data_IF_137876755395
#
_entry.id   IF_137876755395
#
_cell.length_a   1.000
_cell.length_b   1.000
_cell.length_c   1.000
_cell.angle_alpha   90.00
_cell.angle_beta   90.00
_cell.angle_gamma   90.00
#
_symmetry.space_group_name_H-M   'P 1'
#
loop_
_entity.id
_entity.type
_entity.pdbx_description
1 polymer ?
#
# COMPACT_ATOMS: atom_id res chain seq x y z
N UNK A 1 24.65 -14.86 5.41
CA UNK A 1 25.58 -13.99 4.46
C UNK A 1 26.60 -13.39 5.33
N UNK A 2 28.03 -13.03 5.10
CA UNK A 2 28.67 -12.08 5.85
C UNK A 2 28.45 -10.94 5.81
N UNK A 3 28.18 -10.10 6.78
CA UNK A 3 27.78 -8.36 7.13
C UNK A 3 28.61 -7.69 5.52
N UNK A 4 29.95 -7.92 5.63
CA UNK A 4 30.49 -7.07 4.54
C UNK A 4 29.47 -7.36 3.27
N UNK A 5 29.15 -8.77 3.15
CA UNK A 5 28.90 -9.09 1.11
C UNK A 5 27.63 -8.73 1.26
N UNK A 6 26.81 -8.30 2.52
CA UNK A 6 25.14 -7.60 2.63
C UNK A 6 25.61 -6.15 2.09
N UNK A 7 26.93 -5.73 2.68
CA UNK A 7 27.18 -4.02 2.27
C UNK A 7 27.23 -4.17 0.78
N UNK A 8 28.28 -4.76 0.54
CA UNK A 8 28.80 -4.97 -1.31
C UNK A 8 27.41 -4.99 -1.90
N UNK A 9 26.21 -5.87 -1.64
CA UNK A 9 25.31 -6.10 -2.22
C UNK A 9 24.59 -5.08 -2.59
N UNK A 10 24.13 -4.25 -1.44
CA UNK A 10 23.36 -3.26 -1.38
C UNK A 10 24.13 -2.20 -2.09
N UNK A 11 25.51 -2.29 -2.46
CA UNK A 11 26.13 -0.78 -2.79
C UNK A 11 25.82 -0.79 -4.47
N UNK A 12 26.35 -2.47 -5.12
CA UNK A 12 25.76 -2.74 -5.95
C UNK A 12 24.41 -2.35 -6.61
N UNK A 13 23.12 -2.54 -5.72
CA UNK A 13 22.16 -2.25 -5.91
C UNK A 13 21.68 -1.13 -6.45
N UNK A 14 21.75 -0.07 -5.43
CA UNK A 14 22.23 1.18 -5.13
C UNK A 14 22.62 2.00 -6.57
N UNK A 15 24.13 1.43 -6.67
CA UNK A 15 24.63 2.20 -7.90
C UNK A 15 23.83 1.98 -9.13
N UNK A 16 23.36 0.27 -9.69
CA UNK A 16 22.84 0.46 -10.38
C UNK A 16 21.31 0.52 -10.38
N UNK A 17 20.59 1.09 -9.71
CA UNK A 17 19.47 1.73 -9.64
C UNK A 17 19.31 2.89 -10.14
N UNK A 18 20.35 3.82 -9.89
CA UNK A 18 20.73 5.06 -10.29
C UNK A 18 21.78 5.34 -11.60
N UNK A 19 22.27 3.76 -12.23
CA UNK A 19 23.15 4.22 -13.56
C UNK A 19 22.36 3.32 -14.98
N UNK A 20 21.88 2.47 -14.86
CA UNK A 20 21.28 1.43 -14.90
C UNK A 20 22.92 0.60 -15.78
N UNK A 21 24.00 1.23 -15.33
CA UNK A 21 24.75 0.11 -15.70
C UNK A 21 25.61 -0.66 -14.75
N UNK A 22 26.17 -1.58 -15.51
CA UNK A 22 27.05 -3.17 -15.14
C UNK A 22 28.25 -2.17 -13.57
N UNK A 23 27.83 -2.61 -12.50
CA UNK A 23 28.66 -1.86 -11.42
C UNK A 23 29.77 -2.90 -11.29
N UNK A 24 30.95 -1.96 -11.69
CA UNK A 24 32.98 -2.24 -11.13
C UNK A 24 32.98 -2.65 -9.90
N UNK A 25 33.50 -3.10 -9.25
CA UNK A 25 34.40 -2.88 -7.93
C UNK A 25 35.01 -1.82 -7.47
N UNK A 26 35.74 -1.28 -8.23
CA UNK A 26 36.22 0.58 -8.33
C UNK A 26 35.35 0.98 -7.95
N UNK A 27 34.11 1.22 -8.96
CA UNK A 27 33.18 2.30 -8.90
C UNK A 27 32.70 2.17 -7.15
N UNK A 28 31.99 1.41 -6.55
CA UNK A 28 31.73 0.66 -5.06
C UNK A 28 33.08 1.45 -4.34
N UNK A 29 34.19 1.32 -4.47
CA UNK A 29 35.36 1.96 -3.48
C UNK A 29 35.16 3.29 -3.68
N UNK A 30 35.26 3.87 -4.92
CA UNK A 30 35.42 5.27 -4.60
C UNK A 30 33.80 5.98 -3.98
N UNK A 31 32.64 5.17 -3.98
CA UNK A 31 30.96 5.88 -3.73
C UNK A 31 30.74 5.46 -2.44
N UNK A 32 31.23 4.05 -2.26
CA UNK A 32 30.16 3.37 -1.19
C UNK A 32 31.31 3.61 0.50
N UNK A 33 32.84 3.91 0.33
CA UNK A 33 33.36 4.33 1.38
C UNK A 33 33.37 2.55 2.19
N UNK A 34 33.62 1.42 1.70
CA UNK A 34 33.43 0.38 2.24
C UNK A 34 34.44 -0.33 3.65
N UNK A 35 35.99 0.83 3.59
CA UNK A 35 36.80 0.88 4.02
C UNK A 35 37.77 -0.25 3.63
N UNK A 36 37.40 -1.09 2.39
CA UNK A 36 38.53 -2.45 1.64
C UNK A 36 38.87 -2.25 0.33
N UNK A 37 39.80 -2.89 0.14
CA UNK A 37 39.78 -2.78 -1.36
C UNK A 37 39.33 -3.15 -2.41
N UNK A 38 39.23 -2.52 -3.51
CA UNK A 38 38.76 -3.12 -5.09
C UNK A 38 38.99 -4.66 -5.02
N UNK A 39 40.18 -4.89 -4.78
CA UNK A 39 40.10 -6.48 -5.30
C UNK A 39 39.93 -7.49 -3.79
N UNK A 40 39.49 -6.61 -2.64
CA UNK A 40 38.73 -7.63 -1.87
C UNK A 40 37.13 -7.21 -2.17
N UNK A 41 36.62 -5.95 -2.68
CA UNK A 41 35.34 -5.89 -3.43
C UNK A 41 35.22 -6.52 -4.41
N UNK A 42 35.80 -7.11 -5.52
CA UNK A 42 35.89 -8.06 -6.41
C UNK A 42 35.59 -9.64 -6.11
N UNK A 43 36.22 -9.99 -5.09
CA UNK A 43 36.71 -11.31 -4.58
C UNK A 43 34.81 -11.51 -3.89
N UNK A 44 34.13 -10.77 -3.16
CA UNK A 44 33.18 -10.20 -2.79
C UNK A 44 32.17 -10.57 -3.50
N UNK A 45 31.89 -9.91 -5.39
CA UNK A 45 31.02 -9.86 -5.91
C UNK A 45 31.38 -10.94 -6.63
N UNK A 46 32.12 -11.73 -6.50
CA UNK A 46 32.15 -13.06 -7.77
C UNK A 46 31.39 -14.41 -6.27
N UNK A 47 31.62 -14.47 -5.16
CA UNK A 47 30.92 -14.69 -4.04
C UNK A 47 29.36 -14.35 -4.31
N UNK A 48 28.90 -13.49 -4.48
CA UNK A 48 27.65 -13.07 -4.32
C UNK A 48 27.23 -13.36 -5.90
N UNK A 49 28.19 -13.76 -7.16
CA UNK A 49 27.24 -14.29 -8.45
C UNK A 49 27.26 -15.48 -7.95
N UNK A 50 28.23 -16.02 -7.79
CA UNK A 50 28.05 -18.13 -7.31
C UNK A 50 26.91 -18.26 -6.43
N UNK A 51 26.42 -17.22 -5.64
CA UNK A 51 25.19 -17.25 -4.48
C UNK A 51 24.27 -16.88 -5.35
N UNK A 52 24.29 -16.71 -6.64
CA UNK A 52 23.30 -16.12 -7.48
C UNK A 52 22.57 -14.52 -7.14
N UNK A 53 22.83 -13.75 -6.37
CA UNK A 53 22.29 -12.67 -6.18
C UNK A 53 22.71 -11.48 -7.25
N UNK A 54 24.04 -11.60 -7.74
CA UNK A 54 24.42 -10.77 -8.68
C UNK A 54 24.67 -11.63 -10.48
N UNK A 55 24.63 -11.35 -10.95
CA UNK A 55 25.26 -11.82 -12.54
C UNK A 55 25.65 -11.03 -13.45
N UNK A 56 27.10 -11.85 -14.09
CA UNK A 56 27.44 -10.73 -14.95
C UNK A 56 27.47 -10.64 -16.61
N UNK A 57 26.52 -10.16 -16.86
CA UNK A 57 25.97 -9.94 -18.34
C UNK A 57 26.81 -10.24 -19.40
N UNK A 58 28.33 -9.77 -19.47
CA UNK A 58 29.21 -10.27 -20.60
C UNK A 58 30.56 -10.17 -19.86
N UNK A 59 31.55 -11.10 -20.26
CA UNK A 59 32.73 -11.57 -19.61
C UNK A 59 34.08 -10.49 -19.23
N UNK A 60 33.47 -9.11 -19.80
CA UNK A 60 34.70 -7.76 -19.48
C UNK A 60 33.75 -6.57 -18.81
N UNK A 61 32.16 -6.94 -18.61
CA UNK A 61 31.78 -6.08 -18.25
C UNK A 61 31.49 -6.36 -16.16
N UNK A 62 31.08 -4.99 -15.52
CA UNK A 62 30.51 -5.26 -14.02
C UNK A 62 29.65 -6.06 -13.58
N UNK A 63 28.86 -6.17 -12.14
CA UNK A 63 27.58 -6.99 -12.40
C UNK A 63 26.26 -6.26 -12.10
N UNK A 64 25.53 -6.85 -12.18
CA UNK A 64 24.17 -6.23 -12.36
C UNK A 64 23.34 -7.18 -11.38
N UNK A 65 22.40 -6.28 -10.50
CA UNK A 65 21.85 -7.91 -9.65
C UNK A 65 20.40 -8.64 -10.39
N UNK A 66 20.41 -9.50 -9.89
CA UNK A 66 19.24 -10.82 -10.19
C UNK A 66 17.91 -10.19 -9.21
N UNK A 67 16.59 -10.86 -9.39
CA UNK A 67 15.78 -11.12 -8.73
C UNK A 67 15.61 -11.06 -7.40
N UNK A 68 16.76 -12.56 -7.18
CA UNK A 68 17.23 -12.52 -5.67
C UNK A 68 18.10 -11.48 -5.19
N UNK A 69 19.13 -11.02 -5.90
CA UNK A 69 19.74 -9.40 -5.32
C UNK A 69 18.56 -8.07 -4.99
N UNK A 70 17.36 -8.18 -5.96
CA UNK A 70 16.73 -7.22 -5.40
C UNK A 70 16.07 -7.56 -4.08
N UNK A 71 15.26 -8.94 -4.05
CA UNK A 71 14.57 -9.55 -3.10
C UNK A 71 15.28 -8.78 -1.78
N UNK A 72 16.65 -9.23 -1.39
CA UNK A 72 17.08 -8.91 -0.54
C UNK A 72 17.66 -7.76 -0.19
N UNK A 73 17.89 -7.08 -1.08
CA UNK A 73 17.95 -5.48 -0.73
C UNK A 73 16.71 -5.10 -0.09
N UNK A 74 15.22 -5.29 -0.68
CA UNK A 74 14.17 -4.51 -0.55
C UNK A 74 13.72 -4.97 1.20
N UNK A 75 14.19 -6.61 1.87
CA UNK A 75 14.00 -6.74 2.63
C UNK A 75 14.86 -6.85 3.62
N UNK A 76 15.77 -6.71 3.02
CA UNK A 76 16.70 -5.37 3.94
C UNK A 76 16.60 -3.69 4.43
N UNK A 77 15.41 -3.55 4.00
CA UNK A 77 14.89 -1.99 4.04
C UNK A 77 14.19 -2.01 5.29
N UNK A 78 14.82 -1.84 6.49
CA UNK A 78 14.53 -1.87 7.69
C UNK A 78 13.44 -0.96 8.23
N UNK A 79 12.99 0.45 7.26
CA UNK A 79 11.59 0.95 7.43
C UNK A 79 11.58 2.18 6.40
N UNK A 80 10.27 2.04 5.80
CA UNK A 80 10.42 2.99 4.82
C UNK A 80 10.93 4.45 5.61
N UNK A 81 11.69 5.29 4.92
CA UNK A 81 12.13 6.47 5.10
C UNK A 81 10.95 7.63 5.49
N UNK A 82 10.66 8.01 6.38
CA UNK A 82 9.51 8.63 6.90
C UNK A 82 9.65 10.14 5.45
N UNK A 83 9.05 10.83 4.71
CA UNK A 83 8.80 11.85 4.17
C UNK A 83 8.99 12.69 5.07
N UNK A 84 9.84 13.73 4.54
CA UNK A 84 10.00 15.31 5.29
C UNK A 84 8.71 15.67 5.54
N UNK A 85 8.59 16.55 6.70
CA UNK A 85 7.29 17.38 6.75
C UNK A 85 7.19 18.48 5.56
N UNK A 86 7.85 18.54 4.97
CA UNK A 86 7.72 19.36 3.65
C UNK A 86 7.21 18.25 2.20
N UNK A 87 7.63 17.41 2.18
CA UNK A 87 6.87 16.00 1.23
C UNK A 87 5.64 16.02 1.81
N UNK A 88 5.30 15.47 3.24
CA UNK A 88 3.65 15.31 3.47
C UNK A 88 3.21 16.36 3.32
N UNK A 89 3.43 17.87 3.77
CA UNK A 89 2.63 19.05 3.56
C UNK A 89 2.20 19.18 2.05
N UNK A 90 3.20 18.98 1.13
CA UNK A 90 3.20 19.04 -0.20
C UNK A 90 1.60 17.83 -0.70
N UNK A 91 2.41 16.78 -0.49
CA UNK A 91 1.15 15.79 -0.87
C UNK A 91 -0.24 16.35 -0.16
N UNK A 92 -0.25 16.48 1.06
CA UNK A 92 -2.22 16.90 1.60
C UNK A 92 -2.46 17.89 0.88
N UNK A 93 -1.52 19.11 0.47
CA UNK A 93 -1.89 19.99 0.32
C UNK A 93 -2.27 19.45 -1.24
N UNK A 94 -1.55 18.95 -2.24
CA UNK A 94 -2.07 18.74 -3.85
C UNK A 94 -3.56 17.77 -3.80
N UNK A 95 -3.97 17.27 -2.43
CA UNK A 95 -4.65 15.96 -2.05
C UNK A 95 -5.70 16.85 -1.52
N UNK A 96 -5.60 18.17 -1.04
CA UNK A 96 -6.91 18.98 -0.40
C UNK A 96 -7.97 19.53 -1.71
N UNK A 97 -9.11 19.76 -1.22
CA UNK A 97 -9.48 20.63 -1.93
C UNK A 97 -10.58 19.64 -3.10
N UNK A 98 -10.46 18.20 -3.21
CA UNK A 98 -11.17 17.12 -3.56
C UNK A 98 -12.76 17.29 -3.06
N UNK A 99 -13.67 17.47 -4.39
CA UNK A 99 -15.37 17.34 -3.88
C UNK A 99 -15.89 15.94 -3.87
N UNK A 100 -15.18 14.99 -4.19
CA UNK A 100 -15.87 13.46 -3.99
C UNK A 100 -14.47 12.54 -3.73
N UNK A 101 -14.86 11.66 -3.50
CA UNK A 101 -14.43 10.37 -2.86
C UNK A 101 -13.25 10.42 -4.55
N UNK A 102 -13.78 9.76 -5.42
CA UNK A 102 -13.20 9.81 -6.72
C UNK A 102 -12.44 10.43 -7.38
N UNK A 103 -12.48 12.03 -7.06
CA UNK A 103 -11.80 12.98 -7.31
C UNK A 103 -10.35 12.82 -6.28
N UNK A 104 -10.66 12.45 -4.98
CA UNK A 104 -9.23 11.95 -4.08
C UNK A 104 -8.79 11.35 -5.07
N UNK A 105 -9.30 9.68 -5.06
CA UNK A 105 -8.09 8.83 -5.60
C UNK A 105 -7.77 8.78 -6.71
N UNK A 106 -8.54 9.47 -8.01
CA UNK A 106 -7.92 9.98 -9.31
C UNK A 106 -6.38 11.23 -9.04
N UNK A 107 -6.64 11.65 -8.16
CA UNK A 107 -5.73 12.92 -7.96
C UNK A 107 -4.83 12.08 -6.97
N UNK A 108 -5.11 10.89 -6.13
CA UNK A 108 -3.71 9.79 -5.07
C UNK A 108 -2.81 9.39 -6.70
N UNK A 109 -3.76 8.94 -7.63
CA UNK A 109 -3.22 7.99 -8.76
C UNK A 109 -1.98 9.11 -9.31
N UNK A 110 -2.43 10.44 -9.75
CA UNK A 110 -1.30 11.23 -10.71
C UNK A 110 -0.30 11.41 -10.12
N UNK A 111 -0.93 12.32 -8.10
CA UNK A 111 0.37 12.39 -7.67
C UNK A 111 1.46 11.20 -7.09
N UNK A 112 1.22 10.37 -6.95
CA UNK A 112 1.78 8.76 -6.59
C UNK A 112 2.73 8.24 -8.12
N UNK A 113 2.17 8.32 -9.24
CA UNK A 113 3.01 8.60 -10.88
C UNK A 113 4.06 9.92 -10.62
N UNK A 114 3.46 10.83 -10.65
CA UNK A 114 4.53 12.10 -10.57
C UNK A 114 5.41 11.92 -9.47
N UNK A 115 5.20 11.38 -8.33
CA UNK A 115 6.35 11.57 -7.26
C UNK A 115 7.44 10.05 -7.73
N UNK A 116 6.81 9.07 -8.32
CA UNK A 116 7.78 7.64 -8.55
C UNK A 116 8.13 7.43 -9.79
N UNK A 117 7.67 8.45 -10.57
CA UNK A 117 7.79 8.68 -12.64
C UNK A 117 7.39 7.15 -12.81
N UNK A 118 6.77 6.10 -12.50
CA UNK A 118 5.84 4.68 -12.68
C UNK A 118 4.51 4.91 -12.65
N UNK A 119 3.88 4.02 -13.05
CA UNK A 119 2.67 3.79 -13.10
C UNK A 119 1.88 3.32 -11.91
N UNK A 120 1.03 4.36 -11.77
CA UNK A 120 0.40 4.14 -9.96
C UNK A 120 -1.06 3.91 -10.05
N UNK A 121 -1.50 3.04 -9.45
CA UNK A 121 -2.99 2.55 -9.24
C UNK A 121 -3.91 2.63 -8.56
N UNK A 122 -4.99 2.77 -7.98
CA UNK A 122 -5.71 2.85 -7.13
C UNK A 122 -7.02 2.05 -7.29
N UNK A 123 -7.27 1.50 -6.11
CA UNK A 123 -8.84 0.72 -6.64
C UNK A 123 -9.79 1.82 -5.50
N UNK A 124 -10.89 1.80 -5.85
CA UNK A 124 -11.75 2.30 -5.05
C UNK A 124 -12.28 1.44 -4.42
N UNK A 125 -13.02 1.61 -3.08
CA UNK A 125 -12.80 0.43 -2.00
C UNK A 125 -14.32 0.04 -1.95
N UNK A 126 -14.33 -1.65 -2.24
CA UNK A 126 -15.15 -2.81 -2.31
C UNK A 126 -16.69 -2.37 -1.71
N UNK A 127 -17.69 -2.20 -2.10
CA UNK A 127 -18.75 -2.31 -1.56
C UNK A 127 -18.93 -3.58 -0.37
N UNK A 128 -17.89 -5.22 -0.99
CA UNK A 128 -17.88 -6.41 -0.34
C UNK A 128 -17.81 -5.95 0.86
N UNK A 129 -16.36 -5.29 0.77
CA UNK A 129 -15.94 -4.94 2.43
C UNK A 129 -16.13 -4.33 3.42
N UNK A 130 -17.31 -2.94 2.80
CA UNK A 130 -18.00 -2.35 3.18
C UNK A 130 -19.09 -2.24 3.94
N UNK A 131 -19.43 -1.32 4.55
CA UNK A 131 -20.57 -1.57 5.72
C UNK A 131 -21.73 0.02 4.67
N UNK A 132 -22.96 -0.64 5.24
CA UNK A 132 -24.12 0.33 4.68
C UNK A 132 -24.28 1.42 5.52
N UNK A 133 -24.28 2.74 5.38
CA UNK A 133 -24.41 3.82 6.93
C UNK A 133 -25.79 4.32 6.45
N UNK A 134 -25.93 4.42 5.36
CA UNK A 134 -27.48 5.06 4.90
C UNK A 134 -27.98 4.71 3.38
N UNK A 135 -29.14 4.37 3.02
CA UNK A 135 -29.67 4.28 2.35
C UNK A 135 -30.90 4.67 2.09
N UNK A 136 -31.16 5.98 0.77
CA UNK A 136 -31.97 6.80 0.46
C UNK A 136 -32.78 6.49 -0.55
N UNK A 137 -33.92 6.79 -0.55
CA UNK A 137 -34.48 6.24 -2.12
C UNK A 137 -35.32 7.97 -2.66
N UNK A 138 -34.87 7.71 -3.30
CA UNK A 138 -35.27 9.36 -4.19
C UNK A 138 -36.38 9.15 -5.27
N UNK A 139 -37.50 9.38 -5.38
CA UNK A 139 -38.66 9.45 -6.46
C UNK A 139 -38.08 10.36 -7.60
N UNK A 140 -37.99 9.49 -8.61
CA UNK A 140 -37.33 10.19 -9.77
C UNK A 140 -38.60 10.47 -10.73
N UNK A 141 -39.34 9.85 -10.73
CA UNK A 141 -41.23 9.54 -11.65
C UNK A 141 -42.29 9.06 -10.87
N UNK A 142 -43.07 8.70 -11.15
CA UNK A 142 -43.97 8.23 -10.86
C UNK A 142 -44.05 6.64 -10.51
N UNK A 143 -43.08 5.73 -11.09
CA UNK A 143 -42.80 4.35 -11.46
C UNK A 143 -41.46 4.37 -11.27
N UNK A 144 -40.89 5.05 -11.22
CA UNK A 144 -39.65 4.45 -10.60
C UNK A 144 -38.56 5.58 -9.60
N UNK A 145 -37.60 5.01 -8.80
CA UNK A 145 -37.40 5.16 -7.58
C UNK A 145 -35.59 5.16 -7.99
N UNK A 146 -34.66 6.17 -7.64
CA UNK A 146 -33.34 5.55 -7.28
C UNK A 146 -33.07 5.68 -5.78
N UNK A 147 -32.58 4.17 -5.77
CA UNK A 147 -31.95 3.62 -4.40
C UNK A 147 -30.30 4.50 -4.41
N UNK A 148 -30.01 5.24 -3.38
CA UNK A 148 -28.72 5.64 -3.18
C UNK A 148 -28.56 5.26 -1.95
N UNK A 149 -27.05 4.40 -1.97
CA UNK A 149 -26.68 3.61 -0.72
C UNK A 149 -25.57 4.28 -0.31
N UNK A 150 -25.22 5.17 0.76
CA UNK A 150 -23.54 5.51 0.94
C UNK A 150 -23.14 4.36 2.03
N UNK A 151 -21.58 4.13 2.04
CA UNK A 151 -21.16 3.34 2.55
C UNK A 151 -20.04 3.69 4.15
N UNK A 152 -19.62 3.62 4.90
CA UNK A 152 -18.42 3.86 5.67
C UNK A 152 -17.20 4.02 5.23
N UNK A 153 -17.46 3.81 4.24
CA UNK A 153 -16.09 3.95 3.33
C UNK A 153 -16.12 5.78 2.40
N UNK A 154 -17.55 5.90 2.52
CA UNK A 154 -17.64 6.92 1.65
C UNK A 154 -18.34 6.83 -0.10
N UNK A 155 -17.59 5.54 -0.31
CA UNK A 155 -18.59 5.24 -1.55
C UNK A 155 -20.31 5.25 -1.81
N UNK A 156 -20.51 5.42 -2.65
CA UNK A 156 -21.86 5.82 -2.76
C UNK A 156 -22.24 4.52 -4.07
N UNK A 157 -22.95 3.80 -4.28
CA UNK A 157 -23.91 3.63 -4.66
C UNK A 157 -25.16 3.90 -5.17
N UNK A 158 -25.51 3.52 -6.33
CA UNK A 158 -26.86 3.88 -6.98
C UNK A 158 -27.44 2.73 -8.17
N UNK A 159 -28.86 2.75 -7.93
CA UNK A 159 -29.64 1.60 -8.32
C UNK A 159 -31.11 2.13 -8.08
N UNK A 160 -31.36 2.60 -9.94
CA UNK A 160 -32.99 2.25 -10.41
C UNK A 160 -33.93 1.10 -10.27
N UNK A 161 -35.10 1.90 -9.42
CA UNK A 161 -35.79 0.55 -8.93
C UNK A 161 -37.54 1.13 -9.65
N UNK A 162 -37.86 0.17 -10.58
CA UNK A 162 -38.96 0.24 -11.29
C UNK A 162 -39.96 -0.09 -10.00
N UNK A 163 -40.94 0.95 -9.60
CA UNK A 163 -41.99 0.85 -8.79
C UNK A 163 -43.52 1.26 -9.07
N UNK A 164 -44.41 0.67 -8.40
CA UNK A 164 -45.88 1.05 -8.89
C UNK A 164 -46.13 2.77 -8.15
N UNK A 165 -47.34 3.18 -8.68
CA UNK A 165 -46.81 4.37 -7.70
C UNK A 165 -47.54 4.25 -6.39
N UNK A 166 -46.52 5.18 -6.02
CA UNK A 166 -46.61 5.24 -4.25
C UNK A 166 -46.30 6.72 -3.37
N UNK A 167 -46.99 6.94 -2.55
CA UNK A 167 -46.88 8.42 -1.83
C UNK A 167 -45.37 8.59 -1.06
N UNK A 168 -45.33 9.72 -1.45
CA UNK A 168 -43.94 10.21 -0.88
C UNK A 168 -43.54 9.88 0.83
N UNK A 169 -45.21 10.41 1.77
CA UNK A 169 -45.31 10.23 3.19
C UNK A 169 -44.57 8.77 3.23
N UNK A 170 -45.30 7.55 2.38
CA UNK A 170 -44.92 5.93 3.07
C UNK A 170 -43.73 5.91 2.70
N UNK A 171 -43.20 6.72 1.67
CA UNK A 171 -41.54 5.96 0.93
C UNK A 171 -40.70 7.10 2.21
N UNK A 172 -40.63 7.57 2.96
CA UNK A 172 -39.53 8.70 4.37
C UNK A 172 -40.24 7.48 5.28
N UNK A 173 -40.94 6.79 5.63
CA UNK A 173 -41.31 6.12 6.88
C UNK A 173 -40.35 5.09 6.18
N UNK A 174 -40.75 3.92 5.48
CA UNK A 174 -40.03 2.71 4.91
C UNK A 174 -38.78 3.26 4.75
N UNK A 175 -38.15 4.08 3.92
CA UNK A 175 -36.47 4.67 4.19
C UNK A 175 -35.83 4.45 5.65
N UNK A 176 -36.82 5.56 6.56
CA UNK A 176 -35.98 5.70 8.09
C UNK A 176 -36.45 3.91 9.00
N UNK A 177 -37.28 3.05 8.29
CA UNK A 177 -37.09 1.39 9.09
C UNK A 177 -36.24 0.74 8.32
N UNK A 178 -35.59 0.86 6.84
CA UNK A 178 -34.33 0.52 6.40
C UNK A 178 -33.18 0.56 7.34
N UNK A 179 -33.03 1.81 6.98
CA UNK A 179 -32.01 2.70 7.41
C UNK A 179 -31.79 2.46 9.23
N UNK A 180 -32.67 2.20 9.60
CA UNK A 180 -32.75 1.71 11.27
C UNK A 180 -32.14 0.12 11.36
N UNK A 181 -32.36 -0.59 10.47
CA UNK A 181 -31.96 -1.94 10.27
C UNK A 181 -30.77 -2.56 9.68
N UNK A 182 -30.37 -1.56 8.71
CA UNK A 182 -28.93 -1.89 7.85
C UNK A 182 -28.07 -0.95 7.99
N UNK A 183 -28.28 0.17 8.99
CA UNK A 183 -27.11 1.01 9.59
C UNK A 183 -25.98 0.44 10.20
N UNK A 184 -24.71 0.90 9.93
CA UNK A 184 -23.27 -0.04 10.27
C UNK A 184 -24.08 -1.87 9.82
N UNK A 185 -24.16 -2.15 9.33
CA UNK A 185 -23.97 -3.60 8.48
C UNK A 185 -23.22 -4.02 7.82
N UNK A 186 -22.59 -5.15 7.32
CA UNK A 186 -21.97 -5.44 6.61
C UNK A 186 -23.06 -5.47 4.97
N UNK A 187 -22.52 -4.92 3.58
CA UNK A 187 -23.06 -4.63 2.65
C UNK A 187 -23.54 -5.96 1.90
N UNK A 188 -23.32 -6.81 2.12
CA UNK A 188 -23.49 -8.54 2.09
C UNK A 188 -24.38 -9.09 2.51
N UNK A 189 -24.96 -8.69 4.07
CA UNK A 189 -25.85 -8.90 4.98
C UNK A 189 -27.27 -7.56 4.66
N UNK A 190 -26.91 -6.92 4.38
CA UNK A 190 -28.23 -5.61 4.17
C UNK A 190 -29.26 -6.09 2.94
N UNK A 191 -29.15 -7.01 2.09
CA UNK A 191 -29.63 -7.65 1.50
C UNK A 191 -30.93 -8.22 1.86
N UNK A 192 -30.72 -9.15 3.12
CA UNK A 192 -30.86 -10.33 3.76
C UNK A 192 -32.01 -9.04 4.68
N UNK A 193 -31.37 -8.43 5.32
CA UNK A 193 -32.01 -7.42 6.15
C UNK A 193 -33.58 -6.53 5.78
N UNK A 194 -33.16 -6.46 4.35
CA UNK A 194 -34.59 -5.89 3.48
C UNK A 194 -35.26 -6.71 2.99
N UNK A 195 -34.82 -7.80 2.94
CA UNK A 195 -36.28 -8.88 2.90
C UNK A 195 -36.92 -9.15 4.26
N UNK A 196 -36.11 -9.46 5.28
CA UNK A 196 -37.00 -9.59 6.54
C UNK A 196 -37.99 -8.35 6.96
N UNK A 197 -38.05 -7.26 6.22
CA UNK A 197 -39.25 -6.12 6.52
C UNK A 197 -39.70 -6.42 5.63
N UNK A 198 -39.93 -7.28 4.92
CA UNK A 198 -41.24 -7.54 3.74
C UNK A 198 -42.59 -8.26 4.65
N UNK A 199 -41.80 -9.18 5.53
CA UNK A 199 -42.72 -9.82 6.26
C UNK A 199 -43.52 -9.42 6.85
N UNK A 200 -43.29 -7.93 7.68
CA UNK A 200 -44.16 -7.86 8.36
C UNK A 200 -44.93 -6.23 7.71
N UNK A 201 -45.17 -6.71 6.36
CA UNK A 201 -45.53 -5.16 6.09
C UNK A 201 -46.80 -5.90 5.18
N UNK A 202 -47.81 -5.51 5.73
CA UNK A 202 -49.82 -5.65 4.92
C UNK A 202 -49.84 -5.20 3.68
N UNK A 203 -49.10 -3.90 3.15
CA UNK A 203 -49.20 -3.41 1.79
C UNK A 203 -48.34 -4.30 1.08
N UNK A 204 -49.16 -4.12 -0.41
CA UNK A 204 -48.61 -4.59 -1.38
C UNK A 204 -47.47 -4.02 -1.97
N UNK A 205 -47.58 -2.79 -2.60
CA UNK A 205 -46.77 -2.25 -3.03
C UNK A 205 -45.49 -1.50 -2.17
N UNK A 206 -45.91 -1.74 -0.82
CA UNK A 206 -44.63 -1.40 -0.24
C UNK A 206 -43.79 -2.79 0.03
N UNK A 207 -44.39 -3.80 -0.03
CA UNK A 207 -43.40 -5.18 -0.20
C UNK A 207 -43.03 -5.22 -1.41
N UNK A 208 -43.63 -4.76 -2.53
CA UNK A 208 -43.04 -4.64 -3.68
C UNK A 208 -41.80 -3.73 -3.81
N UNK A 209 -41.38 -2.51 -3.30
CA UNK A 209 -40.54 -1.96 -2.94
C UNK A 209 -39.49 -2.58 -2.40
N UNK A 210 -39.80 -2.90 -1.14
CA UNK A 210 -38.64 -4.21 -0.52
C UNK A 210 -37.68 -5.11 -1.23
N UNK A 211 -39.02 -5.72 -1.68
CA UNK A 211 -38.36 -6.39 -2.55
C UNK A 211 -37.43 -6.23 -3.83
N UNK A 212 -37.99 -5.23 -4.62
CA UNK A 212 -37.06 -4.53 -5.71
C UNK A 212 -36.00 -4.05 -5.18
N UNK A 213 -35.42 -3.32 -3.70
CA UNK A 213 -34.21 -3.04 -3.24
C UNK A 213 -33.90 -4.22 -2.84
N UNK A 214 -33.91 -5.04 -2.53
CA UNK A 214 -33.38 -6.14 -1.55
C UNK A 214 -32.62 -6.39 -3.14
N UNK A 215 -33.37 -6.95 -3.74
CA UNK A 215 -33.05 -7.48 -5.26
C UNK A 215 -31.59 -6.31 -5.88
N UNK A 216 -31.89 -5.35 -5.73
CA UNK A 216 -30.81 -3.96 -6.08
C UNK A 216 -29.69 -4.53 -5.32
N UNK A 217 -29.72 -4.47 -3.66
CA UNK A 217 -28.90 -4.28 -3.30
C UNK A 217 -27.82 -6.07 -3.53
N UNK A 218 -28.48 -6.97 -3.75
CA UNK A 218 -28.00 -8.11 -4.12
C UNK A 218 -27.14 -8.00 -5.78
N UNK A 219 -27.67 -7.56 -6.52
CA UNK A 219 -26.88 -6.63 -8.12
C UNK A 219 -25.87 -5.70 -7.37
N UNK A 220 -25.90 -4.91 -6.34
CA UNK A 220 -25.16 -4.54 -6.38
C UNK A 220 -23.89 -4.43 -5.92
N UNK A 221 -23.89 -5.73 -4.92
CA UNK A 221 -23.18 -6.60 -4.60
C UNK A 221 -22.38 -7.11 -5.80
N UNK A 222 -23.52 -8.09 -6.16
CA UNK A 222 -22.59 -8.52 -7.73
C UNK A 222 -22.12 -8.72 -8.88
N UNK A 223 -22.48 -7.12 -8.69
CA UNK A 223 -22.05 -5.88 -9.88
C UNK A 223 -20.89 -5.21 -9.90
N UNK A 224 -20.55 -6.01 -8.55
CA UNK A 224 -18.99 -5.33 -7.81
C UNK A 224 -17.36 -5.96 -8.71
N UNK A 225 -17.92 -7.00 -9.42
CA UNK A 225 -16.51 -7.10 -10.19
C UNK A 225 -15.96 -5.93 -10.88
N UNK A 226 -16.62 -4.66 -10.67
CA UNK A 226 -15.78 -3.56 -11.36
C UNK A 226 -15.69 -2.58 -10.33
N UNK A 227 -14.50 -2.63 -9.72
CA UNK A 227 -13.91 -1.66 -8.85
C UNK A 227 -13.48 -0.82 -10.07
N UNK A 228 -13.58 0.07 -9.31
CA UNK A 228 -12.87 1.60 -10.67
C UNK A 228 -11.35 1.48 -10.32
N UNK A 229 -10.63 1.22 -11.25
CA UNK A 229 -9.36 1.05 -11.37
C UNK A 229 -8.87 2.34 -11.24
N UNK A 230 -8.40 3.31 -10.90
CA UNK A 230 -7.44 4.68 -11.27
C UNK A 230 -6.36 4.08 -11.75
N UNK A 231 -5.97 4.67 -12.66
CA UNK A 231 -4.75 4.37 -13.16
C UNK A 231 -3.94 6.03 -13.98
N UNK A 232 -2.93 6.08 -13.68
CA UNK A 232 -1.86 7.05 -14.15
C UNK A 232 -0.74 6.79 -14.42
N UNK A 233 0.61 7.58 -15.07
CA UNK A 233 1.71 7.55 -15.25
C UNK A 233 2.89 6.34 -16.46
N UNK A 234 1.28 5.91 -17.19
CA UNK A 234 2.09 4.93 -18.16
C UNK A 234 2.60 6.08 -18.86
N UNK A 235 2.17 7.22 -19.50
CA UNK A 235 3.01 7.84 -20.72
C UNK A 235 4.26 8.32 -19.69
N UNK A 236 3.96 8.28 -18.49
CA UNK A 236 5.57 9.23 -17.82
C UNK A 236 6.65 7.93 -17.98
N UNK A 237 6.21 6.81 -17.67
CA UNK A 237 6.64 5.08 -17.78
C UNK A 237 7.45 5.15 -18.95
N UNK A 238 6.66 5.47 -20.30
CA UNK A 238 7.11 5.07 -21.88
C UNK A 238 7.72 6.15 -22.19
N UNK A 239 8.05 7.29 -21.16
CA UNK A 239 9.00 8.13 -21.99
C UNK A 239 10.47 8.34 -21.26
N UNK A 240 10.52 7.79 -19.88
CA UNK A 240 11.21 7.57 -19.29
C UNK A 240 12.06 6.70 -19.04
N UNK A 241 11.30 5.51 -20.05
CA UNK A 241 12.54 4.39 -20.47
C UNK A 241 11.92 3.70 -21.80
N UNK A 242 12.85 2.67 -22.65
CA UNK A 242 12.35 2.42 -23.56
C UNK A 242 11.42 1.62 -23.66
N UNK A 243 9.66 1.89 -24.78
CA UNK A 243 8.42 1.77 -24.14
C UNK A 243 8.24 0.08 -24.82
N UNK A 244 9.29 -0.71 -25.71
CA UNK A 244 9.35 -1.70 -26.10
C UNK A 244 10.00 -2.54 -24.97
N UNK A 245 10.81 -2.32 -24.07
CA UNK A 245 10.61 -3.20 -22.84
C UNK A 245 9.32 -3.55 -22.25
N UNK A 246 8.25 -2.96 -22.00
CA UNK A 246 7.45 -2.54 -21.41
C UNK A 246 5.95 -3.02 -22.00
N UNK A 247 5.88 -2.74 -23.03
CA UNK A 247 4.83 -3.36 -24.20
C UNK A 247 3.93 -4.75 -23.25
N UNK A 248 4.26 -5.31 -22.96
CA UNK A 248 3.64 -6.71 -22.20
C UNK A 248 2.85 -6.14 -21.18
N UNK A 249 3.78 -5.51 -20.21
CA UNK A 249 3.60 -4.66 -19.09
C UNK A 249 1.78 -3.45 -19.13
N UNK A 250 2.22 -2.82 -20.48
CA UNK A 250 0.87 -1.92 -21.04
C UNK A 250 -0.08 -2.73 -21.50
N UNK A 251 -0.26 -3.83 -22.50
CA UNK A 251 -1.06 -5.05 -22.77
C UNK A 251 -1.70 -5.57 -21.15
N UNK A 252 -1.11 -5.47 -20.38
CA UNK A 252 -1.73 -6.56 -19.12
C UNK A 252 -2.61 -5.73 -18.23
N UNK A 253 -2.26 -4.05 -18.59
CA UNK A 253 -2.87 -2.98 -17.60
C UNK A 253 -4.46 -3.01 -18.61
N UNK A 254 -4.60 -3.49 -19.54
CA UNK A 254 -5.71 -3.38 -20.41
C UNK A 254 -6.07 -4.36 -20.10
N UNK A 255 -6.02 -5.69 -18.98
CA UNK A 255 -6.40 -6.98 -18.36
C UNK A 255 -6.84 -6.48 -16.84
N UNK A 256 -7.64 -5.69 -16.77
CA UNK A 256 -7.48 -4.89 -15.10
C UNK A 256 -7.71 -6.20 -14.32
N UNK A 257 -8.61 -6.64 -14.53
CA UNK A 257 -9.22 -7.87 -13.83
C UNK A 257 -7.73 -8.84 -13.14
N UNK A 258 -6.63 -8.96 -13.92
CA UNK A 258 -5.38 -9.66 -13.56
C UNK A 258 -4.81 -8.77 -12.80
N UNK A 259 -4.42 -7.72 -13.02
CA UNK A 259 -4.31 -6.60 -11.77
C UNK A 259 -5.00 -6.53 -10.85
N UNK A 260 -6.22 -6.48 -10.77
CA UNK A 260 -6.71 -6.03 -9.50
C UNK A 260 -6.69 -7.42 -8.65
N UNK A 261 -6.69 -8.53 -9.08
CA UNK A 261 -6.43 -9.90 -8.12
C UNK A 261 -4.99 -9.73 -7.69
N UNK A 262 -4.11 -9.48 -8.60
CA UNK A 262 -2.59 -9.27 -8.22
C UNK A 262 -2.40 -8.64 -6.57
N UNK A 263 -2.89 -7.25 -7.44
CA UNK A 263 -2.77 -6.05 -6.17
C UNK A 263 -3.77 -6.22 -4.67
N UNK A 264 -4.77 -7.09 -5.08
CA UNK A 264 -5.00 -7.24 -3.73
C UNK A 264 -4.57 -8.15 -3.03
N UNK A 265 -4.05 -9.29 -3.45
CA UNK A 265 -3.41 -10.40 -2.84
C UNK A 265 -2.10 -9.83 -1.90
N UNK A 266 -1.36 -8.99 -2.95
CA UNK A 266 -0.16 -8.17 -2.62
C UNK A 266 -0.70 -7.14 -1.29
N UNK A 267 -1.30 -6.65 -1.53
CA UNK A 267 -2.29 -5.54 -0.34
C UNK A 267 -2.40 -6.19 0.95
N UNK A 268 -3.01 -7.74 0.70
CA UNK A 268 -3.22 -8.29 1.95
C UNK A 268 -2.16 -8.90 3.04
N UNK A 269 -1.10 -9.61 2.40
CA UNK A 269 0.35 -9.17 2.46
C UNK A 269 0.95 -8.53 2.95
N UNK A 270 0.80 -7.11 2.48
CA UNK A 270 1.21 -5.46 3.03
C UNK A 270 0.69 -5.47 4.59
N UNK A 271 -0.84 -6.21 4.96
CA UNK A 271 -1.50 -5.54 6.00
C UNK A 271 -1.04 -6.65 7.17
N UNK A 272 0.19 -7.55 7.09
CA UNK A 272 0.60 -8.25 7.90
C UNK A 272 2.09 -7.85 8.61
N UNK A 273 2.30 -7.30 7.15
CA UNK A 273 3.97 -6.53 7.21
C UNK A 273 4.42 -5.19 8.20
N UNK A 274 5.30 -5.76 9.03
CA UNK A 274 6.11 -4.23 9.79
C UNK A 274 5.68 -3.10 9.17
N UNK A 275 6.08 -2.90 8.26
CA UNK A 275 6.02 -1.69 6.49
C UNK A 275 5.13 -0.89 6.33
N UNK A 276 3.78 -2.10 6.27
CA UNK A 276 2.65 -1.60 5.70
C UNK A 276 2.75 -1.91 4.39
N UNK A 277 3.45 -2.46 3.57
CA UNK A 277 3.62 -2.03 1.99
C UNK A 277 4.37 -3.43 1.96
N UNK A 278 3.65 -4.23 0.49
CA UNK A 278 4.73 -5.37 -0.25
C UNK A 278 5.07 -5.37 -1.19
N UNK A 279 5.89 -5.86 -1.74
CA UNK A 279 6.55 -5.32 -3.29
C UNK A 279 6.75 -6.76 -3.79
N UNK A 280 6.30 -6.93 -4.94
CA UNK A 280 6.63 -8.08 -5.48
C UNK A 280 7.33 -7.61 -6.91
N UNK A 281 8.66 -8.49 -7.38
CA UNK A 281 9.89 -8.38 -8.21
C UNK A 281 9.55 -9.45 -9.38
N UNK A 282 9.33 -8.72 -10.79
CA UNK A 282 9.50 -9.71 -11.60
C UNK A 282 8.93 -11.42 -11.75
N UNK A 283 9.33 -12.16 -11.54
CA UNK A 283 8.70 -13.80 -11.61
C UNK A 283 7.63 -13.62 -10.12
N UNK A 284 8.08 -12.61 -9.07
CA UNK A 284 7.27 -13.03 -7.65
C UNK A 284 5.61 -12.26 -7.71
N UNK A 285 5.90 -11.63 -9.19
CA UNK A 285 4.14 -11.04 -9.74
C UNK A 285 3.15 -12.34 -9.65
N UNK A 286 3.67 -13.79 -10.04
CA UNK A 286 2.94 -14.62 -10.70
C UNK A 286 2.12 -14.34 -12.04
N UNK A 287 2.95 -13.44 -12.71
CA UNK A 287 2.00 -12.75 -14.07
C UNK A 287 3.02 -12.73 -14.77
N UNK A 288 3.01 -13.39 -15.83
CA UNK A 288 3.98 -13.17 -16.97
C UNK A 288 4.28 -11.96 -17.71
N UNK A 289 3.43 -11.52 -17.99
CA UNK A 289 3.05 -10.03 -18.36
C UNK A 289 4.03 -8.71 -17.55
N UNK A 290 4.24 -9.07 -16.05
CA UNK A 290 4.53 -8.84 -15.34
C UNK A 290 6.04 -9.24 -14.78
N UNK A 291 6.75 -9.49 -16.10
CA UNK A 291 8.37 -10.52 -15.65
C UNK A 291 9.12 -9.60 -15.26
N UNK A 292 9.23 -8.40 -16.56
CA UNK A 292 9.98 -7.10 -16.31
C UNK A 292 9.86 -6.50 -15.65
N UNK A 293 8.55 -6.13 -14.45
CA UNK A 293 8.02 -4.88 -13.59
C UNK A 293 8.49 -5.73 -12.16
N UNK A 294 8.14 -4.45 -11.90
CA UNK A 294 7.95 -4.97 -9.91
C UNK A 294 6.86 -3.74 -9.79
N UNK A 295 6.15 -4.53 -8.55
CA UNK A 295 4.79 -3.93 -7.90
C UNK A 295 5.24 -3.54 -6.71
N UNK A 296 4.75 -2.57 -5.99
CA UNK A 296 4.85 -1.80 -4.65
C UNK A 296 3.35 -1.30 -4.41
N UNK A 297 2.57 -1.84 -3.47
CA UNK A 297 1.44 -1.93 -3.30
C UNK A 297 1.46 -1.82 -1.68
N UNK A 298 -0.26 -0.93 -1.01
CA UNK A 298 -0.42 -1.23 0.62
C UNK A 298 -1.99 -0.99 0.57
N UNK A 299 -2.52 -1.78 1.52
CA UNK A 299 -3.43 -1.80 1.36
C UNK A 299 -4.05 0.02 2.43
N UNK A 300 -5.79 -0.23 2.13
CA UNK A 300 -6.17 1.37 2.58
C UNK A 300 -7.83 0.52 2.96
N UNK A 301 -8.58 1.93 4.26
CA UNK A 301 -9.74 1.92 4.29
C UNK A 301 -9.68 0.37 5.15
N UNK A 302 -9.45 0.27 6.41
CA UNK A 302 -9.24 -0.44 7.19
C UNK A 302 -10.60 -0.59 8.10
N UNK A 303 -10.77 -1.72 8.21
CA UNK A 303 -12.06 -1.86 9.46
C UNK A 303 -12.13 -2.26 10.41
N UNK A 304 -12.03 -1.25 11.19
CA UNK A 304 -11.68 -1.26 13.15
C UNK A 304 -12.72 -0.87 13.77
N UNK A 305 -12.56 -2.88 13.41
CA UNK A 305 -14.09 -3.31 14.89
C UNK A 305 -13.04 -4.19 15.31
N UNK A 306 -12.75 -4.19 16.78
CA UNK A 306 -11.75 -5.42 17.48
C UNK A 306 -10.49 -5.10 18.16
N UNK A 307 -10.46 -3.76 18.19
CA UNK A 307 -9.95 -3.13 19.86
C UNK A 307 -9.85 -2.31 20.36
N UNK A 308 -10.29 -2.23 21.22
CA UNK A 308 -10.71 -0.97 22.62
C UNK A 308 -9.15 -0.73 22.71
N UNK A 309 -8.00 -0.08 21.78
CA UNK A 309 -6.82 -0.05 22.43
C UNK A 309 -6.73 1.05 22.95
N UNK A 310 -6.69 1.22 23.69
CA UNK A 310 -5.65 2.64 24.52
C UNK A 310 -4.76 3.02 24.23
N UNK A 311 -4.11 2.92 22.72
CA UNK A 311 -3.05 3.68 22.74
C UNK A 311 -3.55 4.47 20.96
N UNK A 312 -3.73 5.73 21.37
CA UNK A 312 -4.05 7.04 20.55
C UNK A 312 -2.72 7.13 19.90
N UNK A 313 -2.48 6.94 18.61
CA UNK A 313 -2.54 7.65 17.08
C UNK A 313 -3.29 8.71 16.91
N UNK A 314 -4.29 9.34 17.81
CA UNK A 314 -5.19 10.04 17.49
C UNK A 314 -4.75 11.27 18.40
N UNK A 315 -4.16 11.15 19.41
CA UNK A 315 -3.08 12.24 19.99
C UNK A 315 -2.33 13.37 19.87
N UNK A 316 -1.60 12.83 18.71
CA UNK A 316 -0.33 13.76 18.01
C UNK A 316 -1.26 15.04 17.09
N UNK A 317 -2.25 15.07 16.63
CA UNK A 317 -2.95 15.76 15.41
C UNK A 317 -4.25 16.59 15.77
N UNK A 318 -3.71 17.28 16.61
CA UNK A 318 -5.00 18.18 18.02
C UNK A 318 -4.72 19.49 17.93
N UNK A 319 -4.00 19.77 17.60
CA UNK A 319 -3.31 21.47 17.52
C UNK A 319 -2.99 22.17 15.68
N UNK A 320 -3.47 22.09 14.71
CA UNK A 320 -3.07 23.04 14.17
C UNK A 320 -3.89 23.16 12.89
N UNK A 321 -5.38 22.76 12.99
CA UNK A 321 -6.03 23.60 12.11
C UNK A 321 -6.53 25.14 12.39
N UNK A 322 -5.78 26.15 12.06
CA UNK A 322 -6.48 27.26 12.44
C UNK A 322 -5.32 28.32 11.38
N UNK A 323 -5.03 28.12 9.97
CA UNK A 323 -5.02 29.09 9.33
C UNK A 323 -4.59 29.08 8.03
N UNK A 324 -6.17 29.34 7.21
CA UNK A 324 -6.16 29.54 5.91
C UNK A 324 -5.06 30.90 5.40
N UNK A 325 -3.97 30.58 4.76
CA UNK A 325 -3.31 31.74 4.05
C UNK A 325 -2.40 31.08 2.69
N UNK A 326 -3.25 31.37 1.46
CA UNK A 326 -2.85 31.01 0.01
C UNK A 326 -1.66 31.03 -0.05
N UNK A 327 -0.82 30.37 -0.38
CA UNK A 327 0.19 29.99 -0.77
C UNK A 327 0.91 29.46 -2.34
N UNK A 328 1.12 29.83 -3.30
CA UNK A 328 0.89 29.17 -4.39
C UNK A 328 2.39 28.53 -4.70
N UNK A 329 2.05 27.25 -3.88
CA UNK A 329 3.66 26.39 -4.24
C UNK A 329 4.33 25.81 -5.79
N UNK A 330 5.12 26.09 -6.19
CA UNK A 330 5.16 25.62 -7.64
C UNK A 330 6.06 23.97 -7.52
N UNK A 331 5.32 23.53 -8.65
CA UNK A 331 5.42 22.18 -8.68
C UNK A 331 7.18 21.53 -8.84
N UNK A 332 8.07 22.31 -9.24
CA UNK A 332 9.31 22.34 -9.79
C UNK A 332 10.06 22.05 -8.32
N UNK A 333 9.60 21.83 -7.24
CA UNK A 333 10.72 21.67 -6.13
C UNK A 333 10.55 20.12 -5.61
N UNK A 334 9.87 19.10 -6.29
CA UNK A 334 9.47 18.21 -5.85
C UNK A 334 10.93 17.30 -6.80
N UNK A 335 11.44 17.85 -8.19
CA UNK A 335 12.51 16.56 -8.92
C UNK A 335 14.25 17.63 -8.40
N UNK A 336 14.79 18.43 -7.51
CA UNK A 336 15.15 19.05 -7.18
C UNK A 336 15.73 18.91 -5.82
N UNK A 337 15.48 17.91 -4.78
CA UNK A 337 15.70 17.58 -3.61
C UNK A 337 17.02 16.26 -3.70
N UNK A 338 17.20 15.40 -4.71
CA UNK A 338 18.41 14.59 -4.70
C UNK A 338 19.64 15.31 -5.74
N UNK A 339 19.88 16.82 -5.45
CA UNK A 339 21.21 17.51 -6.24
C UNK A 339 21.52 18.27 -5.06
N UNK A 340 21.49 18.71 -3.77
CA UNK A 340 22.05 19.55 -2.93
C UNK A 340 22.31 18.48 -1.60
N UNK A 341 23.52 17.83 -2.15
CA UNK A 341 24.76 17.40 -0.81
C UNK A 341 25.89 16.89 -1.47
N UNK A 342 26.35 18.34 -2.18
CA UNK A 342 28.05 18.05 -2.48
C UNK A 342 28.30 19.43 -2.81
N UNK A 343 28.59 20.43 -1.87
CA UNK A 343 29.60 21.58 -1.96
C UNK A 343 29.82 22.09 -0.91
N UNK A 344 31.10 22.38 -0.45
CA UNK A 344 32.20 23.11 0.46
C UNK A 344 31.76 23.29 1.64
N UNK A 345 33.00 22.65 1.85
CA UNK A 345 34.02 22.71 3.03
C UNK A 345 35.36 22.25 2.44
N UNK A 346 35.91 23.28 2.34
CA UNK A 346 37.45 23.12 2.19
C UNK A 346 37.95 24.61 2.59
N UNK A 347 39.24 24.26 3.35
CA UNK A 347 40.04 25.51 4.21
C UNK A 347 39.11 25.88 5.61
N UNK A 348 40.01 26.11 6.41
CA UNK A 348 40.91 26.32 6.92
C UNK A 348 41.99 25.35 7.65
N UNK A 349 42.97 26.09 7.52
CA UNK A 349 44.47 25.75 8.15
C UNK A 349 44.53 26.52 9.47
N UNK A 350 45.46 25.43 10.40
CA UNK A 350 46.43 26.34 11.30
C UNK A 350 45.93 26.50 12.95
N UNK A 351 46.91 25.58 13.55
CA UNK A 351 47.38 26.02 14.86
C UNK A 351 46.33 25.42 16.27
N UNK A 352 46.58 24.91 16.65
CA UNK A 352 47.70 24.51 17.89
C UNK A 352 47.47 23.08 18.75
N UNK A 353 49.11 23.38 19.18
CA UNK A 353 49.64 22.32 19.54
C UNK A 353 48.85 21.01 20.91
N UNK A 354 49.21 19.71 20.81
CA UNK A 354 49.74 19.32 22.22
C UNK A 354 49.30 19.26 23.39
N UNK A 355 48.57 17.62 23.41
CA UNK A 355 48.95 17.06 24.71
C UNK A 355 48.58 15.77 24.50
N UNK A 356 49.46 14.58 24.87
CA UNK A 356 49.71 13.45 25.34
C UNK A 356 49.36 13.18 26.45
N UNK A 357 48.58 11.87 26.20
CA UNK A 357 48.31 11.12 28.04
C UNK A 357 47.77 9.80 27.61
N UNK A 358 48.48 8.84 28.27
CA UNK A 358 48.77 7.07 28.26
C UNK A 358 47.67 6.96 29.12
N UNK A 359 47.04 5.66 29.29
CA UNK A 359 46.53 4.79 30.38
C UNK A 359 44.89 4.76 30.79
N UNK A 360 44.57 3.64 30.87
CA UNK A 360 43.18 2.85 31.70
C UNK A 360 42.50 1.86 30.90
N UNK A 361 43.03 0.39 31.77
CA UNK A 361 42.28 -0.96 31.73
C UNK A 361 41.12 -0.30 32.43
N UNK A 362 40.06 -1.45 32.19
CA UNK A 362 39.55 -2.01 33.13
C UNK A 362 38.25 -3.39 32.50
N UNK A 363 39.04 -4.33 32.79
CA UNK A 363 38.65 -5.51 33.61
C UNK A 363 37.17 -6.55 33.81
N UNK A 364 37.46 -7.81 33.39
CA UNK A 364 36.29 -8.67 33.09
C UNK A 364 35.64 -8.96 34.60
N UNK A 365 34.12 -9.19 34.43
CA UNK A 365 33.80 -10.30 35.87
C UNK A 365 33.14 -11.19 34.60
N UNK A 366 33.76 -12.64 34.36
CA UNK A 366 33.24 -13.56 34.51
C UNK A 366 32.17 -14.42 35.69
N UNK A 367 31.52 -15.60 35.44
CA UNK A 367 31.23 -16.28 36.35
C UNK A 367 29.50 -16.43 36.23
N UNK A 368 28.35 -17.16 36.11
CA UNK A 368 29.00 -18.39 36.33
C UNK A 368 27.51 -19.55 35.30
N UNK A 369 28.17 -20.86 35.27
CA UNK A 369 27.58 -22.01 34.59
C UNK A 369 26.89 -22.70 35.65
N UNK A 370 25.68 -23.28 34.84
CA UNK A 370 24.77 -24.21 35.26
C UNK A 370 24.16 -24.97 34.45
N UNK A 371 24.53 -26.44 34.21
CA UNK A 371 24.27 -27.44 32.93
C UNK A 371 23.22 -28.22 33.38
N UNK A 372 23.03 -28.99 33.05
CA UNK A 372 22.42 -30.75 33.30
C UNK A 372 20.82 -30.51 33.64
N UNK A 373 19.67 -31.84 33.73
CA UNK A 373 19.87 -32.95 32.78
C UNK A 373 18.44 -32.93 31.78
N UNK A 374 18.24 -34.10 31.25
CA UNK A 374 17.33 -35.18 30.72
C UNK A 374 16.29 -35.06 31.18
N UNK A 375 14.74 -35.46 30.60
CA UNK A 375 14.21 -36.68 30.94
C UNK A 375 13.20 -36.61 29.10
N UNK A 376 13.43 -37.81 29.31
CA UNK A 376 12.71 -38.24 27.92
C UNK A 376 11.24 -38.98 28.14
N UNK A 377 10.41 -39.04 26.99
CA UNK A 377 9.64 -39.93 26.41
C UNK A 377 8.30 -39.75 27.22
N UNK A 378 7.10 -39.97 25.93
CA UNK A 378 5.87 -40.51 25.94
C UNK A 378 4.81 -40.12 26.64
N UNK A 379 3.59 -39.74 25.98
CA UNK A 379 1.82 -40.77 26.19
C UNK A 379 1.18 -39.99 24.90
N UNK A 380 1.14 -41.11 23.90
CA UNK A 380 -0.59 -40.76 23.34
C UNK A 380 -1.40 -41.54 24.35
N UNK A 381 -2.46 -40.16 24.23
CA UNK A 381 -3.90 -40.76 24.78
C UNK A 381 -4.99 -39.80 23.99
N UNK A 382 -5.21 -40.38 22.75
CA UNK A 382 -6.69 -39.96 22.17
C UNK A 382 -7.87 -39.87 23.02
N UNK A 383 -8.16 -38.29 22.91
CA UNK A 383 -9.68 -38.56 23.22
C UNK A 383 -10.47 -37.57 22.77
N UNK A 384 -11.72 -37.82 22.38
CA UNK A 384 -12.79 -37.61 21.09
C UNK A 384 -13.40 -36.25 21.70
N UNK A 385 -14.39 -35.17 21.13
CA UNK A 385 -15.17 -34.13 21.22
C UNK A 385 -14.67 -32.97 21.90
N UNK A 386 -15.09 -32.28 20.73
CA UNK A 386 -16.22 -31.20 20.26
C UNK A 386 -15.79 -30.57 19.07
N UNK A 387 -17.12 -30.58 17.86
CA UNK A 387 -16.62 -29.62 17.21
C UNK A 387 -16.86 -27.64 17.14
N UNK A 388 -16.21 -26.98 16.49
CA UNK A 388 -16.91 -25.56 16.34
C UNK A 388 -16.89 -24.70 17.36
N UNK A 389 -15.13 -24.40 17.65
CA UNK A 389 -15.05 -23.21 17.85
C UNK A 389 -14.35 -22.58 16.40
N UNK A 390 -15.11 -22.02 15.67
CA UNK A 390 -14.56 -21.08 14.55
C UNK A 390 -14.02 -19.79 15.48
N UNK A 391 -13.10 -19.63 15.97
CA UNK A 391 -12.67 -18.80 16.36
C UNK A 391 -12.69 -17.47 14.93
N UNK A 392 -13.16 -16.25 15.23
CA UNK A 392 -12.97 -15.40 13.57
C UNK A 392 -11.80 -15.03 13.08
N UNK A 393 -11.30 -15.21 12.13
CA UNK A 393 -9.91 -14.80 12.55
C UNK A 393 -9.96 -13.81 11.70
N UNK A 394 -9.59 -12.64 12.91
CA UNK A 394 -9.64 -11.31 13.06
C UNK A 394 -8.48 -10.67 11.82
N UNK A 395 -8.92 -10.81 10.67
CA UNK A 395 -8.09 -10.32 9.35
C UNK A 395 -8.19 -8.82 9.45
N UNK A 396 -7.18 -8.09 9.40
CA UNK A 396 -7.70 -6.28 9.25
C UNK A 396 -7.49 -6.28 8.16
N UNK A 397 -8.41 -6.71 6.90
CA UNK A 397 -8.27 -6.59 5.41
C UNK A 397 -8.49 -5.32 5.31
N UNK A 398 -7.79 -4.83 4.24
CA UNK A 398 -7.95 -3.24 3.33
C UNK A 398 -9.47 -3.51 2.34
N UNK A 399 -10.20 -2.06 2.52
CA UNK A 399 -11.14 -2.73 1.55
C UNK A 399 -10.81 -2.13 0.12
N UNK A 400 -9.56 -1.73 -0.17
CA UNK A 400 -8.99 -1.18 -1.51
C UNK A 400 -7.48 -1.05 -1.04
N UNK A 401 -6.85 -0.75 -2.41
CA UNK A 401 -5.52 -0.83 -2.40
C UNK A 401 -4.68 -0.08 -3.33
N UNK A 402 -3.58 0.62 -2.74
CA UNK A 402 -2.37 1.54 -3.90
C UNK A 402 -1.60 0.91 -4.09
N UNK A 403 -0.93 1.38 -5.40
CA UNK A 403 0.58 1.35 -5.82
C UNK A 403 1.26 1.97 -6.92
N UNK A 404 2.27 0.79 -7.48
CA UNK A 404 2.82 1.82 -8.16
C UNK A 404 3.57 0.17 -8.94
N UNK A 405 3.72 0.52 -10.31
CA UNK A 405 4.10 -0.48 -11.15
C UNK A 405 5.25 -0.02 -11.92
N UNK A 406 6.44 -0.43 -12.09
CA UNK A 406 7.86 0.19 -12.51
C UNK A 406 8.55 -1.06 -12.92
N UNK A 407 9.95 -0.50 -13.50
CA UNK A 407 10.71 -1.69 -13.84
C UNK A 407 11.33 -2.20 -12.33
N UNK A 408 12.10 -3.47 -12.90
CA UNK A 408 12.91 -4.12 -11.51
C UNK A 408 14.08 -3.33 -10.86
N UNK A 409 14.81 -1.79 -11.32
CA UNK A 409 15.53 -1.60 -10.50
C UNK A 409 15.01 -0.39 -10.57
N UNK A 410 13.72 -0.02 -10.26
CA UNK A 410 12.87 1.28 -9.89
C UNK A 410 13.58 1.81 -8.01
N UNK A 411 13.62 2.94 -7.68
CA UNK A 411 13.59 3.66 -6.38
C UNK A 411 12.83 3.15 -5.69
N UNK A 412 13.03 1.54 -4.99
CA UNK A 412 12.17 1.07 -4.07
C UNK A 412 12.09 1.91 -2.50
N UNK A 413 13.01 2.61 -2.60
CA UNK A 413 13.03 3.15 -0.88
C UNK A 413 11.99 3.85 -0.96
N UNK A 414 12.25 5.21 -2.64
CA UNK A 414 11.45 6.19 -2.71
C UNK A 414 9.86 5.86 -2.73
N UNK A 415 10.15 4.71 -3.62
CA UNK A 415 8.36 4.13 -3.92
C UNK A 415 7.67 3.59 -3.04
N UNK A 416 8.01 2.61 -2.19
CA UNK A 416 7.79 2.24 -0.81
C UNK A 416 7.05 3.33 0.24
N UNK A 417 7.80 4.60 0.40
CA UNK A 417 7.45 5.87 0.82
C UNK A 417 6.71 6.61 -0.05
N UNK A 418 6.53 6.63 -0.89
CA UNK A 418 5.22 7.19 -1.48
C UNK A 418 4.14 6.53 -1.48
N UNK A 419 3.73 4.88 -1.52
CA UNK A 419 2.66 4.58 -1.64
C UNK A 419 2.32 4.43 -0.34
N UNK A 420 2.93 4.61 0.77
CA UNK A 420 2.43 4.23 2.06
C UNK A 420 2.29 5.47 2.75
N UNK A 421 2.81 6.55 2.08
CA UNK A 421 2.49 8.08 2.25
C UNK A 421 0.48 8.46 2.10
N UNK A 422 0.69 8.14 0.29
CA UNK A 422 -0.57 8.34 -0.26
C UNK A 422 -2.08 7.31 0.26
N UNK A 423 -1.30 5.62 1.16
CA UNK A 423 -2.18 4.94 1.54
C UNK A 423 -2.64 5.53 2.75
N UNK A 424 -2.04 6.08 3.91
CA UNK A 424 -1.88 6.79 4.84
C UNK A 424 -2.82 8.33 4.96
N UNK A 425 -2.75 8.66 3.47
CA UNK A 425 -3.85 10.08 3.61
C UNK A 425 -5.16 9.16 2.91
N UNK A 426 -5.15 8.60 2.34
CA UNK A 426 -6.42 8.04 2.41
C UNK A 426 -6.97 7.40 3.20
N UNK A 427 -6.48 6.34 4.06
CA UNK A 427 -6.88 5.77 5.45
C UNK A 427 -7.64 7.38 5.83
N UNK A 428 -6.96 8.34 6.44
CA UNK A 428 -7.47 9.52 7.29
C UNK A 428 -8.56 10.04 6.29
N UNK A 429 -8.39 10.46 4.71
CA UNK A 429 -9.49 10.75 4.21
C UNK A 429 -10.86 9.80 3.95
N UNK A 430 -10.89 8.43 3.98
CA UNK A 430 -11.98 7.60 4.47
C UNK A 430 -12.41 7.83 5.86
N UNK A 431 -11.62 7.62 7.26
CA UNK A 431 -12.10 7.93 8.33
C UNK A 431 -12.89 9.43 8.52
N UNK A 432 -12.25 10.51 8.13
CA UNK A 432 -13.05 11.99 7.90
C UNK A 432 -14.53 12.25 7.23
N UNK A 433 -14.78 10.96 6.49
CA UNK A 433 -16.02 10.65 5.55
C UNK A 433 -16.98 9.71 6.21
N UNK A 434 -15.95 8.84 6.72
CA UNK A 434 -16.76 7.89 7.83
C UNK A 434 -17.75 8.17 8.27
#
# INVERSE_FOLDING_TARGET
MQPRRMMVLRAVVEDYIRSQEPVGSASITKNHHLGVSSATIRNDMSALEEDGYLVQPHTSAGRIPTEKGYRYFVDGLASVIPLSEAQRRAIRNFLSGSVSLQDTLQRSARLLATITGQIALVASPALSRSRVRHIELVQVSSNTLLAVVITDTGSVAQHMLPIGNISIKDLSGLTANINKKCADTPFDCAASYVRDLSIHTDDSNMRMVIKSLANALDDMYKGEHTHDLYIAGASQLAHRNNANDFAELFDALEEQAVIMRLMTSLSEEASDCANGVSVAIGSETHTPELFNASVVTSGYGYNSYGYNSSISESAIIGSSLNNRRNMNIDVSLIENSNECKNKNFSHLDDDDSCISNEYGDYEECEEDNLSEDDFSENNLSENNKTSSDIEPSHTNTPVAFIGSIGPQHMDYVATMSAVKAVAKYLNTFIAHNS
#
